data_IF_753971102880
#
_entry.id   IF_753971102880
#
_cell.length_a   1.000
_cell.length_b   1.000
_cell.length_c   1.000
_cell.angle_alpha   90.00
_cell.angle_beta   90.00
_cell.angle_gamma   90.00
#
_symmetry.space_group_name_H-M   'P 1'
#
loop_
_entity.id
_entity.type
_entity.pdbx_description
1 polymer ?
#
# COMPACT_ATOMS: atom_id res chain seq x y z
N UNK A 1 -2.15 6.29 7.84
CA UNK A 1 -0.46 5.99 8.65
C UNK A 1 -0.03 5.66 7.31
N UNK A 2 1.83 6.63 6.98
CA UNK A 2 1.76 6.08 5.85
C UNK A 2 2.85 5.07 6.13
N UNK A 3 3.29 4.23 5.58
CA UNK A 3 4.24 2.44 4.87
C UNK A 3 5.17 2.90 5.84
N UNK A 4 6.07 3.92 4.90
CA UNK A 4 7.58 4.48 5.31
C UNK A 4 7.73 4.18 7.01
N UNK A 5 6.80 5.16 7.64
CA UNK A 5 7.18 4.98 9.27
C UNK A 5 6.82 3.78 10.03
N UNK A 6 5.58 3.13 9.13
CA UNK A 6 6.10 1.85 9.49
C UNK A 6 6.81 0.65 9.54
N UNK A 7 7.39 0.73 8.40
CA UNK A 7 8.58 0.09 7.87
C UNK A 7 9.74 0.28 8.49
N UNK A 8 10.39 1.55 8.82
CA UNK A 8 11.37 2.03 9.94
C UNK A 8 11.13 1.70 10.93
N UNK A 9 9.83 1.71 11.88
CA UNK A 9 9.72 0.94 13.08
C UNK A 9 9.99 -0.54 13.36
N UNK A 10 9.53 -1.03 12.11
CA UNK A 10 9.31 -2.58 12.08
C UNK A 10 11.27 -3.00 11.20
N UNK A 11 11.86 -2.18 11.17
CA UNK A 11 13.00 -2.71 10.54
C UNK A 11 13.33 -3.20 9.10
N UNK A 12 12.01 -3.04 8.25
CA UNK A 12 11.60 -3.23 6.90
C UNK A 12 12.39 -2.14 5.97
N UNK A 13 13.51 -1.74 6.22
CA UNK A 13 14.60 -0.90 5.81
C UNK A 13 15.90 -1.91 5.16
N UNK A 14 15.72 -1.91 3.61
CA UNK A 14 17.46 -2.19 3.33
C UNK A 14 18.45 -0.95 3.01
N UNK A 15 19.72 -1.60 3.52
CA UNK A 15 20.70 -0.44 3.69
C UNK A 15 21.33 -1.30 1.95
N UNK A 16 21.41 -0.07 0.95
CA UNK A 16 21.58 -0.43 -0.13
C UNK A 16 23.34 -1.25 -0.07
N UNK A 17 24.36 -0.64 0.53
CA UNK A 17 25.88 -0.47 0.60
C UNK A 17 26.06 -2.52 0.59
N UNK A 18 24.62 -2.38 1.71
CA UNK A 18 25.12 -4.53 2.18
C UNK A 18 24.59 -5.04 1.06
N UNK A 19 23.95 -4.70 -0.03
CA UNK A 19 23.22 -5.88 -0.65
C UNK A 19 24.18 -6.18 -2.45
N UNK A 20 24.37 -7.27 -2.42
CA UNK A 20 25.08 -7.50 -3.31
C UNK A 20 24.14 -7.72 -4.64
N UNK A 21 24.12 -7.00 -5.91
CA UNK A 21 22.97 -7.31 -7.01
C UNK A 21 23.51 -8.91 -7.14
N UNK A 22 22.01 -9.49 -7.67
CA UNK A 22 22.26 -10.90 -8.47
C UNK A 22 22.14 -10.66 -10.21
N UNK A 23 22.58 -11.57 -10.95
CA UNK A 23 22.82 -11.40 -12.17
C UNK A 23 21.08 -10.37 -13.02
N UNK A 24 20.28 -11.28 -11.95
CA UNK A 24 19.40 -10.50 -12.84
C UNK A 24 18.80 -9.04 -12.44
N UNK A 25 19.30 -8.39 -11.21
CA UNK A 25 18.93 -7.35 -11.06
C UNK A 25 20.17 -6.53 -11.64
N UNK A 26 21.30 -6.97 -11.87
CA UNK A 26 22.16 -5.95 -13.10
C UNK A 26 21.45 -6.32 -14.17
N UNK A 27 20.95 -7.19 -14.67
CA UNK A 27 19.91 -6.98 -16.42
C UNK A 27 19.35 -5.69 -16.30
N UNK A 28 18.18 -6.61 -14.89
CA UNK A 28 17.17 -4.99 -14.91
C UNK A 28 17.44 -3.96 -14.59
N UNK A 29 18.69 -3.50 -13.66
CA UNK A 29 19.26 -2.01 -13.83
C UNK A 29 20.11 -1.64 -15.12
N UNK A 30 20.06 -2.47 -16.15
CA UNK A 30 20.97 -2.06 -17.20
C UNK A 30 19.79 -1.44 -18.15
N UNK A 31 18.50 -2.40 -18.19
CA UNK A 31 17.64 -1.86 -18.82
C UNK A 31 16.63 -0.32 -18.53
N UNK A 32 16.21 -0.19 -17.04
CA UNK A 32 15.45 0.41 -16.72
C UNK A 32 16.73 1.76 -15.93
N UNK A 33 17.93 1.62 -16.12
CA UNK A 33 18.72 2.97 -16.05
C UNK A 33 19.02 2.91 -13.75
N UNK A 34 18.32 2.13 -13.66
CA UNK A 34 18.05 2.68 -11.89
C UNK A 34 19.29 1.41 -11.57
N UNK A 35 19.61 1.97 -10.14
CA UNK A 35 20.83 1.21 -9.50
C UNK A 35 20.68 -0.47 -8.86
N UNK A 36 21.76 -0.91 -9.59
CA UNK A 36 21.04 -2.32 -9.47
C UNK A 36 21.16 -3.29 -7.97
N UNK A 37 21.20 -2.07 -6.79
CA UNK A 37 21.16 -2.28 -5.37
C UNK A 37 19.56 -2.40 -4.88
N UNK A 38 19.21 -1.17 -5.78
CA UNK A 38 17.53 -0.80 -5.52
C UNK A 38 16.83 -1.90 -5.84
N UNK A 39 17.23 -2.58 -7.56
CA UNK A 39 16.61 -3.41 -8.71
C UNK A 39 16.66 -4.86 -7.47
N UNK A 40 17.75 -5.00 -7.08
CA UNK A 40 17.74 -6.60 -5.61
C UNK A 40 16.97 -6.22 -4.83
N UNK A 41 16.48 -5.09 -3.86
CA UNK A 41 15.87 -5.29 -3.02
C UNK A 41 14.30 -4.87 -3.63
N UNK A 42 13.87 -4.41 -4.85
CA UNK A 42 12.81 -4.58 -5.74
C UNK A 42 12.42 -6.28 -5.75
N UNK A 43 13.57 -6.83 -5.99
CA UNK A 43 13.58 -8.45 -6.43
C UNK A 43 12.99 -9.11 -4.95
N UNK A 44 13.63 -8.80 -4.25
CA UNK A 44 13.82 -9.30 -2.98
C UNK A 44 12.38 -9.54 -2.42
N UNK A 45 11.61 -8.33 -2.33
CA UNK A 45 9.99 -7.93 -2.05
C UNK A 45 9.11 -8.47 -3.54
N UNK A 46 9.49 -8.85 -4.32
CA UNK A 46 8.35 -9.07 -5.74
C UNK A 46 8.27 -10.82 -5.83
N UNK A 47 7.21 -10.94 -5.66
CA UNK A 47 6.84 -12.59 -6.11
C UNK A 47 7.38 -12.77 -7.34
N UNK A 48 7.12 -11.96 -8.32
CA UNK A 48 7.50 -11.85 -9.89
C UNK A 48 7.30 -10.22 -10.52
N UNK A 49 8.23 -10.50 -11.57
CA UNK A 49 7.98 -8.55 -12.64
C UNK A 49 7.45 -9.77 -13.25
N UNK A 50 6.19 -8.21 -13.93
CA UNK A 50 5.20 -8.61 -14.91
C UNK A 50 5.61 -7.87 -16.04
N UNK A 51 5.78 -6.73 -15.90
CA UNK A 51 6.48 -5.60 -17.01
C UNK A 51 7.72 -4.45 -16.41
N UNK A 52 8.21 -4.38 -17.36
CA UNK A 52 9.70 -3.42 -17.40
C UNK A 52 9.30 -2.44 -18.57
N UNK A 53 9.39 -1.26 -18.42
CA UNK A 53 9.05 -0.17 -19.43
C UNK A 53 9.34 0.92 -18.80
N UNK A 54 11.06 1.34 -19.95
CA UNK A 54 11.71 2.34 -19.08
C UNK A 54 12.20 2.64 -18.26
N UNK A 55 12.11 3.25 -16.76
CA UNK A 55 12.57 3.19 -15.47
C UNK A 55 11.66 2.70 -15.08
N UNK A 56 10.53 2.18 -15.12
CA UNK A 56 9.24 1.17 -14.27
C UNK A 56 9.77 -0.33 -14.59
N UNK A 57 9.53 -0.69 -13.15
CA UNK A 57 9.47 -2.12 -12.92
C UNK A 57 8.09 -2.49 -12.48
N UNK A 58 6.77 -2.94 -12.90
CA UNK A 58 5.78 -3.38 -12.31
C UNK A 58 5.92 -5.12 -11.92
N UNK A 59 5.54 -5.04 -10.62
CA UNK A 59 5.84 -6.29 -10.09
C UNK A 59 4.82 -6.66 -9.42
N UNK A 60 4.12 -7.97 -8.78
CA UNK A 60 3.71 -8.02 -7.70
C UNK A 60 4.16 -8.60 -6.87
N UNK A 61 3.94 -7.75 -5.61
CA UNK A 61 4.76 -8.33 -4.37
C UNK A 61 4.15 -9.54 -3.63
N UNK A 62 5.34 -10.36 -2.48
CA UNK A 62 4.39 -11.25 -1.48
C UNK A 62 3.46 -10.79 -1.00
N UNK A 63 2.78 -9.54 -0.91
CA UNK A 63 1.40 -9.52 -0.39
C UNK A 63 0.09 -9.89 -1.55
N UNK A 64 0.73 -9.54 -2.67
CA UNK A 64 -0.04 -9.76 -3.85
C UNK A 64 -0.58 -8.02 -4.59
N UNK A 65 0.00 -7.22 -4.04
CA UNK A 65 0.00 -6.14 -4.61
C UNK A 65 0.41 -6.10 -6.15
N UNK A 66 -0.12 -5.33 -7.09
CA UNK A 66 0.48 -5.38 -8.09
C UNK A 66 0.73 -3.55 -8.57
N UNK A 67 2.42 -2.77 -7.90
CA UNK A 67 2.52 -2.17 -8.08
C UNK A 67 3.91 -1.54 -8.86
N UNK A 68 4.69 0.04 -8.79
CA UNK A 68 5.94 -0.48 -9.58
C UNK A 68 6.66 -0.67 -7.77
N UNK A 69 8.40 -1.34 -8.60
CA UNK A 69 9.19 -1.48 -7.56
C UNK A 69 8.54 -2.38 -6.41
N UNK A 70 7.73 -3.06 -6.37
CA UNK A 70 6.83 -4.15 -5.30
C UNK A 70 7.38 -2.89 -4.01
N UNK A 71 6.71 -2.00 -4.30
CA UNK A 71 6.37 -0.89 -3.01
C UNK A 71 7.78 -0.62 -2.27
N UNK A 72 9.11 -0.55 -2.90
CA UNK A 72 10.04 -0.29 -2.13
C UNK A 72 10.62 1.10 -2.76
N UNK A 73 10.60 1.59 -1.60
CA UNK A 73 10.74 3.16 -1.37
C UNK A 73 11.52 3.77 -1.25
N UNK A 74 12.92 4.44 -1.56
CA UNK A 74 14.18 5.59 -1.64
C UNK A 74 13.66 7.05 -0.84
N UNK A 75 12.94 7.63 -1.38
CA UNK A 75 12.03 8.84 -0.66
C UNK A 75 12.04 8.74 0.84
N UNK A 76 12.32 9.91 1.42
CA UNK A 76 12.27 10.16 3.21
C UNK A 76 12.98 8.55 3.99
N UNK A 77 13.43 7.82 3.23
CA UNK A 77 14.21 6.65 4.26
C UNK A 77 15.74 6.93 4.63
N UNK A 78 16.28 8.02 4.39
CA UNK A 78 17.88 8.75 4.51
C UNK A 78 18.75 8.30 3.51
N UNK A 79 19.91 8.41 3.38
CA UNK A 79 20.60 7.64 2.56
C UNK A 79 21.44 6.60 2.48
N UNK A 80 21.47 6.08 1.18
CA UNK A 80 21.74 4.72 1.14
C UNK A 80 20.78 3.59 1.68
N UNK A 81 19.32 4.06 1.74
CA UNK A 81 18.12 3.21 2.08
C UNK A 81 17.28 3.20 1.56
N UNK A 82 16.61 1.86 1.58
CA UNK A 82 15.33 1.85 0.63
C UNK A 82 14.35 1.18 1.96
N UNK A 83 13.65 1.69 1.99
CA UNK A 83 12.05 0.94 2.49
C UNK A 83 11.73 -0.07 1.91
N UNK A 84 10.91 -1.37 2.77
CA UNK A 84 10.33 -2.30 2.05
C UNK A 84 8.65 -2.00 2.56
N UNK A 85 7.85 -2.31 1.92
CA UNK A 85 6.07 -2.64 2.69
C UNK A 85 6.44 -3.57 3.93
N UNK A 86 5.67 -3.16 5.06
CA UNK A 86 5.63 -3.64 6.13
C UNK A 86 5.22 -5.24 5.72
N UNK A 87 5.73 -6.12 6.53
CA UNK A 87 5.48 -7.96 5.92
C UNK A 87 4.27 -7.84 6.26
N UNK A 88 3.79 -7.58 7.00
CA UNK A 88 2.17 -7.45 7.49
C UNK A 88 1.44 -6.61 7.94
N UNK A 89 0.94 -5.82 6.78
CA UNK A 89 0.57 -4.40 7.57
C UNK A 89 -0.90 -4.51 8.09
N UNK A 90 -1.16 -5.60 7.60
CA UNK A 90 -2.60 -5.79 8.32
C UNK A 90 -2.49 -5.61 9.92
N UNK A 91 -1.77 -6.92 10.35
CA UNK A 91 -1.02 -6.91 11.58
C UNK A 91 -0.79 -5.43 11.89
N UNK A 92 0.57 -4.86 11.62
CA UNK A 92 0.83 -3.57 12.00
C UNK A 92 -0.65 -2.78 12.29
N UNK A 93 -1.33 -2.04 11.05
CA UNK A 93 -2.45 -1.56 11.86
C UNK A 93 -3.17 -2.30 13.07
N UNK A 94 -3.47 -3.45 13.11
CA UNK A 94 -3.80 -3.59 14.51
C UNK A 94 -2.91 -3.15 15.82
N UNK A 95 -2.00 -4.01 15.45
CA UNK A 95 -0.72 -3.50 16.36
C UNK A 95 -1.17 -1.74 16.84
N UNK A 96 -1.05 -0.64 16.11
CA UNK A 96 -1.71 0.78 16.11
C UNK A 96 -3.12 0.82 16.64
N UNK A 97 -3.82 0.54 16.16
CA UNK A 97 -5.23 0.32 16.74
C UNK A 97 -5.31 -0.44 18.13
N UNK A 98 -4.44 -1.23 18.64
CA UNK A 98 -4.88 -1.74 19.71
C UNK A 98 -3.89 -0.59 20.75
N UNK A 99 -2.53 -0.27 20.54
CA UNK A 99 -1.90 0.70 21.11
C UNK A 99 -2.40 2.35 21.53
N UNK A 100 -3.07 2.90 20.24
CA UNK A 100 -4.05 3.48 20.42
C UNK A 100 -5.09 3.33 21.46
N UNK A 101 -6.01 2.02 21.22
CA UNK A 101 -6.81 2.19 22.44
C UNK A 101 -6.19 1.54 23.81
N UNK A 102 -5.35 1.19 24.18
CA UNK A 102 -4.58 1.12 25.47
C UNK A 102 -3.92 2.22 25.64
N UNK A 103 -3.48 3.26 24.80
CA UNK A 103 -3.38 4.72 25.66
C UNK A 103 -4.08 5.40 25.41
N UNK A 104 -5.01 5.56 25.23
CA UNK A 104 -6.53 6.99 25.04
C UNK A 104 -7.88 6.01 25.75
N UNK A 105 -8.00 4.71 25.71
CA UNK A 105 -9.55 4.45 25.72
C UNK A 105 -10.40 4.65 24.55
N UNK A 106 -9.53 4.94 23.76
CA UNK A 106 -10.58 5.19 22.33
C UNK A 106 -10.47 4.02 20.88
N UNK A 107 -11.68 3.84 20.78
CA UNK A 107 -11.60 2.64 19.70
C UNK A 107 -11.79 3.50 18.03
N UNK A 108 -10.45 3.20 17.80
CA UNK A 108 -10.48 3.77 16.18
C UNK A 108 -10.25 2.91 15.18
N UNK A 109 -10.52 3.09 13.84
CA UNK A 109 -9.64 2.12 12.55
C UNK A 109 -8.55 2.85 12.32
N UNK A 110 -7.57 1.92 11.94
CA UNK A 110 -6.42 1.89 11.21
C UNK A 110 -6.26 1.84 9.86
N UNK A 111 -5.43 2.56 8.75
CA UNK A 111 -5.24 2.75 7.45
C UNK A 111 -3.57 2.43 7.38
N UNK A 112 -2.72 1.81 6.98
CA UNK A 112 -1.50 2.45 6.10
C UNK A 112 -1.61 1.80 5.01
N UNK A 113 -1.44 3.06 4.83
CA UNK A 113 -1.35 3.80 2.99
C UNK A 113 0.10 3.64 2.56
N UNK A 114 -0.11 3.28 0.86
CA UNK A 114 1.18 3.44 0.38
C UNK A 114 0.91 4.19 -1.00
N UNK A 115 1.86 4.95 -1.46
CA UNK A 115 1.76 5.77 -3.01
C UNK A 115 1.63 5.05 -4.26
N UNK A 116 0.68 4.71 -5.10
CA UNK A 116 0.58 3.87 -6.04
C UNK A 116 0.44 4.71 -6.93
N UNK A 117 1.12 4.48 -8.80
CA UNK A 117 0.46 4.53 -10.27
C UNK A 117 -0.76 3.77 -10.01
N UNK A 118 -1.29 3.84 -10.90
CA UNK A 118 -2.71 2.96 -11.56
C UNK A 118 -3.08 2.61 -12.90
N UNK A 119 -3.29 2.11 -13.55
CA UNK A 119 -3.64 1.73 -14.98
C UNK A 119 -4.69 2.95 -15.20
N UNK A 120 -3.89 3.36 -17.09
CA UNK A 120 -4.91 4.59 -17.48
C UNK A 120 -5.09 5.85 -16.58
N UNK A 121 -4.42 6.19 -15.77
CA UNK A 121 -4.59 7.43 -15.73
C UNK A 121 -2.83 7.94 -15.25
N UNK A 122 -3.18 9.05 -15.19
CA UNK A 122 -1.52 9.89 -14.59
C UNK A 122 -1.40 10.45 -13.07
N UNK A 123 -0.62 10.20 -12.66
CA UNK A 123 -0.07 10.80 -11.20
C UNK A 123 -0.74 9.39 -10.41
N UNK A 124 0.25 9.61 -9.41
CA UNK A 124 0.01 8.31 -8.28
C UNK A 124 -1.32 8.97 -7.15
N UNK A 125 -1.67 8.13 -6.16
CA UNK A 125 -2.52 7.95 -5.45
C UNK A 125 -1.65 6.97 -4.03
N UNK A 126 -2.37 7.74 -2.91
CA UNK A 126 -2.48 6.30 -1.80
C UNK A 126 -3.62 5.62 -1.98
N UNK A 127 -3.29 4.20 -1.50
CA UNK A 127 -4.01 3.41 -1.33
C UNK A 127 -3.98 2.34 -0.11
N UNK A 128 -4.78 1.74 0.16
CA UNK A 128 -4.55 0.79 1.91
C UNK A 128 -3.75 -0.30 1.90
N UNK A 129 -3.07 -0.59 1.76
CA UNK A 129 -2.37 -1.95 1.95
C UNK A 129 -2.05 -2.38 3.16
N UNK A 130 -2.64 -1.60 4.08
CA UNK A 130 -2.92 -2.61 5.75
C UNK A 130 -4.14 -2.24 6.33
N UNK A 131 -5.22 -2.39 6.92
CA UNK A 131 -6.03 -2.10 8.02
C UNK A 131 -6.44 -2.77 8.83
N UNK A 132 -7.26 -1.99 10.16
CA UNK A 132 -7.63 -2.88 11.44
C UNK A 132 -8.71 -2.15 11.73
N UNK A 133 -9.93 -2.53 12.00
CA UNK A 133 -11.19 -2.12 12.98
C UNK A 133 -12.22 -1.34 12.38
N UNK A 134 -12.00 -1.46 10.71
CA UNK A 134 -12.79 -1.02 9.67
C UNK A 134 -13.23 -2.67 8.60
N UNK A 135 -13.90 -2.72 8.30
CA UNK A 135 -14.90 -3.13 6.63
C UNK A 135 -14.19 -2.51 5.59
N UNK A 136 -12.93 -2.97 4.77
CA UNK A 136 -12.40 -2.39 3.98
C UNK A 136 -13.01 -1.63 2.50
N UNK A 137 -13.94 -2.72 2.25
CA UNK A 137 -15.15 -2.84 1.12
C UNK A 137 -16.46 -2.93 1.85
N UNK A 138 -16.73 -1.55 1.64
CA UNK A 138 -18.64 -1.45 1.65
C UNK A 138 -19.19 -1.77 0.55
N UNK A 139 -19.84 -3.27 0.61
CA UNK A 139 -20.57 -3.70 -0.11
C UNK A 139 -21.57 -3.31 0.11
N UNK A 140 -22.77 -3.12 -1.15
CA UNK A 140 -23.88 -2.19 -1.31
C UNK A 140 -24.88 -3.40 -1.75
N UNK A 141 -24.70 -4.04 -2.68
CA UNK A 141 -25.18 -5.52 -3.44
C UNK A 141 -26.85 -5.65 -2.52
N UNK A 142 -27.95 -5.91 -2.98
CA UNK A 142 -28.95 -6.21 -2.51
C UNK A 142 -29.50 -4.56 -1.93
N UNK A 143 -29.11 -3.98 -1.92
CA UNK A 143 -29.60 -2.25 -1.41
C UNK A 143 -29.89 -1.80 -2.41
N UNK A 144 -31.41 -0.78 -2.38
CA UNK A 144 -32.15 0.01 -3.25
C UNK A 144 -31.33 1.52 -3.93
N UNK A 145 -31.50 1.81 -4.95
CA UNK A 145 -31.14 2.96 -5.25
C UNK A 145 -32.51 4.08 -5.41
N UNK A 146 -32.42 5.32 -5.31
CA UNK A 146 -33.49 6.26 -5.18
C UNK A 146 -34.87 5.68 -5.79
N UNK A 147 -34.66 5.13 -6.76
CA UNK A 147 -36.33 4.39 -7.48
C UNK A 147 -36.25 3.28 -7.16
N UNK A 148 -35.95 2.47 -6.19
CA UNK A 148 -35.95 1.10 -5.87
C UNK A 148 -35.46 -0.14 -6.30
N UNK A 149 -34.25 0.57 -7.38
CA UNK A 149 -33.99 -0.88 -7.91
C UNK A 149 -32.95 -1.11 -7.32
N UNK A 150 -32.49 -2.54 -7.45
CA UNK A 150 -31.54 -3.18 -6.43
C UNK A 150 -30.23 -3.22 -7.05
N UNK A 151 -29.11 -2.62 -6.15
CA UNK A 151 -28.00 -2.77 -6.60
C UNK A 151 -27.11 -3.82 -7.06
N UNK A 152 -26.76 -4.71 -8.13
CA UNK A 152 -25.93 -5.48 -8.48
C UNK A 152 -24.65 -5.78 -8.34
N UNK A 153 -23.87 -4.69 -8.61
CA UNK A 153 -22.42 -4.91 -8.43
C UNK A 153 -21.99 -3.56 -7.55
N UNK A 154 -22.90 -2.83 -6.74
CA UNK A 154 -21.88 -1.74 -5.92
C UNK A 154 -21.33 -2.45 -4.95
N UNK A 155 -19.72 -2.45 -4.55
CA UNK A 155 -19.09 -2.43 -3.74
C UNK A 155 -18.05 -0.87 -4.25
N UNK A 156 -17.88 -0.54 -3.00
CA UNK A 156 -16.91 0.65 -2.48
C UNK A 156 -15.55 0.73 -1.57
N UNK A 157 -14.13 0.07 -2.25
CA UNK A 157 -13.15 0.13 -1.11
C UNK A 157 -12.98 1.72 -0.65
N UNK A 158 -13.69 1.47 0.43
CA UNK A 158 -13.86 2.57 1.74
C UNK A 158 -12.50 2.81 1.96
N UNK A 159 -11.56 2.08 1.52
CA UNK A 159 -10.19 1.76 2.30
C UNK A 159 -9.33 2.82 1.87
N UNK A 160 -8.98 2.56 0.56
CA UNK A 160 -8.75 3.42 -0.68
C UNK A 160 -9.39 4.75 -0.73
N UNK A 161 -10.36 4.99 -0.75
CA UNK A 161 -10.93 6.51 -0.63
C UNK A 161 -10.40 7.00 0.75
N UNK A 162 -10.55 6.50 1.51
CA UNK A 162 -9.90 7.42 2.59
C UNK A 162 -8.23 7.42 2.65
N UNK A 163 -7.54 6.45 2.19
CA UNK A 163 -6.31 6.46 2.24
C UNK A 163 -5.79 7.61 0.70
N UNK A 164 -6.27 7.65 0.07
CA UNK A 164 -6.27 8.68 -0.85
C UNK A 164 -6.76 10.37 -0.54
N UNK A 165 -7.61 10.44 0.55
CA UNK A 165 -8.45 11.67 0.84
C UNK A 165 -7.38 12.13 1.90
N UNK A 166 -6.60 11.08 3.17
CA UNK A 166 -5.66 11.37 3.42
C UNK A 166 -4.17 11.70 3.25
N UNK A 167 -4.07 11.64 1.74
CA UNK A 167 -2.81 11.80 1.34
C UNK A 167 -2.92 13.26 0.92
N UNK A 168 -3.66 13.73 0.51
CA UNK A 168 -4.04 15.41 0.51
C UNK A 168 -3.60 16.06 1.73
N UNK A 169 -3.71 15.76 2.81
CA UNK A 169 -2.80 16.41 3.88
C UNK A 169 -1.32 15.68 4.94
N UNK A 170 -1.24 14.37 4.20
CA UNK A 170 -0.32 13.92 4.22
C UNK A 170 1.20 14.71 3.53
N UNK A 171 0.40 14.92 2.05
CA UNK A 171 1.50 15.54 1.00
C UNK A 171 2.01 13.87 0.90
N UNK A 172 3.17 14.09 -0.29
CA UNK A 172 4.06 13.26 -0.75
C UNK A 172 5.57 13.05 -0.74
N UNK A 173 6.08 14.51 -0.20
CA UNK A 173 7.43 14.93 -0.05
C UNK A 173 7.57 15.21 1.24
N UNK A 174 8.28 16.73 1.36
CA UNK A 174 9.04 16.89 2.96
C UNK A 174 8.13 17.64 3.72
N UNK A 175 6.67 17.27 3.57
CA UNK A 175 5.56 17.88 4.89
C UNK A 175 6.02 17.16 5.70
N UNK A 176 6.50 16.08 5.77
CA UNK A 176 6.34 15.37 7.65
C UNK A 176 5.49 15.19 8.16
N UNK A 177 4.18 15.01 7.40
CA UNK A 177 3.15 14.42 7.76
C UNK A 177 2.75 12.82 7.83
N UNK A 178 2.99 12.33 8.68
CA UNK A 178 2.70 10.71 7.94
C UNK A 178 1.75 9.87 8.53
N UNK A 179 1.14 10.88 9.44
CA UNK A 179 -0.36 10.30 10.06
C UNK A 179 -1.27 11.78 9.86
N UNK A 180 -2.42 11.02 9.34
CA UNK A 180 -3.88 12.11 9.33
C UNK A 180 -5.07 11.38 10.46
N UNK A 181 -5.62 12.12 10.71
CA UNK A 181 -7.16 11.72 11.14
C UNK A 181 -8.16 12.32 10.50
N UNK A 182 -9.15 11.13 10.15
CA UNK A 182 -10.21 11.25 9.42
C UNK A 182 -11.37 11.39 10.66
N UNK A 183 -12.19 12.41 10.82
CA UNK A 183 -13.42 12.05 11.55
C UNK A 183 -14.59 12.91 10.88
N UNK A 184 -15.62 12.11 11.84
CA UNK A 184 -17.14 12.36 10.44
C UNK A 184 -17.81 11.15 9.89
N UNK A 185 -16.30 10.40 9.57
CA UNK A 185 -17.34 9.28 8.54
C UNK A 185 -17.33 8.02 9.38
N UNK A 186 -19.08 7.94 8.87
CA UNK A 186 -19.34 6.70 9.35
C UNK A 186 -19.10 5.25 8.84
N UNK A 187 -18.38 4.67 9.32
CA UNK A 187 -17.53 3.44 8.66
C UNK A 187 -18.29 2.20 8.95
N UNK A 188 -18.20 0.79 8.42
CA UNK A 188 -18.80 -0.05 9.39
C UNK A 188 -17.54 -0.63 9.84
N UNK A 189 -17.75 -1.10 11.00
CA UNK A 189 -16.66 -1.44 12.18
C UNK A 189 -16.35 -3.08 11.63
N UNK A 190 -15.13 -3.53 11.18
CA UNK A 190 -14.49 -4.59 10.66
C UNK A 190 -13.05 -5.13 11.18
N UNK A 191 -12.71 -6.52 11.05
CA UNK A 191 -11.63 -7.12 11.40
C UNK A 191 -11.15 -7.84 10.00
N UNK A 192 -11.67 -7.28 8.70
CA UNK A 192 -11.00 -7.89 7.42
C UNK A 192 -10.18 -6.73 7.00
N UNK A 193 -8.93 -7.12 6.62
CA UNK A 193 -7.68 -6.66 6.40
C UNK A 193 -7.68 -5.74 5.21
N UNK A 194 -6.85 -4.80 4.46
CA UNK A 194 -6.91 -4.56 3.33
C UNK A 194 -6.29 -5.58 2.23
N UNK A 195 -5.51 -6.65 2.81
CA UNK A 195 -5.24 -8.06 2.10
C UNK A 195 -6.73 -8.26 1.19
N UNK A 196 -7.86 -8.37 1.71
CA UNK A 196 -9.25 -8.85 1.42
C UNK A 196 -9.78 -7.67 0.32
N UNK A 197 -9.17 -6.65 -0.29
CA UNK A 197 -9.06 -6.03 -1.15
C UNK A 197 -8.45 -6.14 -2.66
N UNK A 198 -7.22 -7.11 -2.25
CA UNK A 198 -6.56 -7.99 -3.53
C UNK A 198 -7.73 -8.93 -4.53
N UNK A 199 -7.47 -8.69 -5.77
CA UNK A 199 -8.11 -9.60 -6.45
C UNK A 199 -7.47 -10.98 -6.55
N UNK A 200 -8.03 -12.27 -5.94
CA UNK A 200 -7.34 -13.39 -6.65
C UNK A 200 -6.51 -13.18 -7.82
N UNK A 201 -5.66 -14.14 -8.06
CA UNK A 201 -5.48 -14.47 -9.41
C UNK A 201 -6.47 -14.63 -10.57
N UNK A 202 -6.93 -15.41 -10.08
CA UNK A 202 -8.31 -16.29 -11.52
C UNK A 202 -9.02 -14.93 -11.47
N UNK A 203 -9.47 -13.92 -10.64
CA UNK A 203 -10.44 -12.84 -11.09
C UNK A 203 -9.83 -11.40 -11.33
N UNK A 204 -8.50 -11.42 -11.80
CA UNK A 204 -7.98 -10.62 -12.31
C UNK A 204 -7.96 -10.33 -13.86
N UNK A 205 -7.92 -9.00 -14.68
CA UNK A 205 -8.73 -8.95 -15.71
C UNK A 205 -7.52 -8.31 -16.72
N UNK A 206 -6.77 -8.07 -15.65
CA UNK A 206 -5.17 -7.25 -16.73
C UNK A 206 -4.01 -7.73 -16.37
N UNK A 207 -3.61 -9.24 -16.07
CA UNK A 207 -2.87 -10.09 -15.58
C UNK A 207 -3.17 -11.72 -16.34
#
# INVERSE_FOLDING_TARGET
VSHVVVSKAEGAVYRLSELEPSLRARSLASITGKDPRHVEAILREAERVLRVRGEVIITETRHGLVCANSGVDLSNVGEDRAAALPRDPDLSAQAIRRGIEEATGRKVAVIIADSHGRPFRRGAVNVAIGCSGIQPIWDRRGERDLYGRVLRSKQICVADELASAAELVMGQADEGVPVAIIRGYRYTPGEEGASSIIRPRGENLFL
#
